data_IF_982288918529
#
_entry.id   IF_982288918529
#
_cell.length_a   1.000
_cell.length_b   1.000
_cell.length_c   1.000
_cell.angle_alpha   90.00
_cell.angle_beta   90.00
_cell.angle_gamma   90.00
#
_symmetry.space_group_name_H-M   'P 1'
#
loop_
_entity.id
_entity.type
_entity.pdbx_description
1 polymer ?
#
# COMPACT_ATOMS: atom_id res chain seq x y z
N UNK A 1 -1.33 8.27 -4.14
CA UNK A 1 -0.84 7.13 -4.82
C UNK A 1 0.84 7.56 -5.41
N UNK A 2 1.37 8.53 -5.76
CA UNK A 2 2.11 9.35 -5.86
C UNK A 2 3.44 8.95 -5.03
N UNK A 3 3.02 9.07 -3.40
CA UNK A 3 4.02 9.24 -2.43
C UNK A 3 4.57 7.41 -2.08
N UNK A 4 3.60 6.34 -2.81
CA UNK A 4 4.18 5.51 -2.13
C UNK A 4 4.82 4.74 -3.87
N UNK A 5 4.71 4.89 -4.72
CA UNK A 5 5.45 4.98 -6.14
C UNK A 5 6.87 5.66 -5.70
N UNK A 6 7.16 6.94 -5.39
CA UNK A 6 8.11 7.73 -5.09
C UNK A 6 8.69 6.89 -3.67
N UNK A 7 8.47 6.65 -3.00
CA UNK A 7 9.05 6.02 -2.13
C UNK A 7 9.46 4.29 -2.57
N UNK A 8 8.56 3.74 -3.38
CA UNK A 8 9.51 2.71 -4.11
C UNK A 8 10.57 2.64 -4.53
N UNK A 9 10.59 3.72 -5.66
CA UNK A 9 11.72 4.47 -6.95
C UNK A 9 12.75 4.73 -5.87
N UNK A 10 12.51 5.29 -4.95
CA UNK A 10 14.13 5.50 -4.02
C UNK A 10 14.62 4.48 -3.37
N UNK A 11 14.55 3.22 -3.87
CA UNK A 11 15.34 2.06 -3.53
C UNK A 11 15.00 1.94 -2.39
N UNK A 12 14.62 2.03 -1.49
CA UNK A 12 14.48 1.93 0.08
C UNK A 12 15.05 0.58 0.73
N UNK A 13 15.85 0.67 1.72
CA UNK A 13 15.90 -0.97 2.26
C UNK A 13 14.94 -1.29 2.51
N UNK A 14 14.79 -3.28 3.01
CA UNK A 14 14.19 -4.17 3.52
C UNK A 14 13.57 -3.61 4.52
N UNK A 15 14.04 -2.92 5.46
CA UNK A 15 13.72 -2.80 6.63
C UNK A 15 12.44 -1.58 6.29
N UNK A 16 12.53 -0.76 5.81
CA UNK A 16 12.21 0.39 5.68
C UNK A 16 10.62 0.51 4.32
N UNK A 17 10.81 -0.78 3.63
CA UNK A 17 9.90 -1.09 2.75
C UNK A 17 8.67 -2.15 3.83
N UNK A 18 9.55 -2.61 4.37
CA UNK A 18 8.58 -3.52 5.75
C UNK A 18 7.53 -2.48 6.79
N UNK A 19 8.28 -1.63 7.52
CA UNK A 19 8.23 -0.66 8.04
C UNK A 19 6.68 0.13 7.38
N UNK A 20 7.01 0.67 5.78
CA UNK A 20 6.42 1.42 5.06
C UNK A 20 4.66 1.49 5.34
N UNK A 21 3.83 2.31 5.44
CA UNK A 21 2.03 2.36 5.89
C UNK A 21 1.85 4.01 5.11
N UNK A 22 0.41 3.52 4.66
CA UNK A 22 0.06 4.45 4.16
C UNK A 22 -0.30 5.86 5.15
N UNK A 23 0.04 7.14 4.35
CA UNK A 23 -0.16 8.39 5.15
C UNK A 23 -1.08 8.63 5.70
N UNK A 24 -0.94 9.34 6.92
CA UNK A 24 -3.04 9.57 7.22
C UNK A 24 -3.70 10.14 6.31
N UNK A 25 -3.51 11.05 5.60
CA UNK A 25 -4.73 11.60 4.42
C UNK A 25 -5.14 9.95 3.82
N UNK A 26 -4.18 9.66 3.52
CA UNK A 26 -4.72 9.17 2.46
C UNK A 26 -5.09 7.37 3.30
N UNK A 27 -5.22 6.46 4.73
CA UNK A 27 -5.97 6.35 5.37
C UNK A 27 -7.51 6.61 5.52
N UNK A 28 -7.55 7.77 5.66
CA UNK A 28 -8.50 8.86 6.11
C UNK A 28 -9.42 8.80 4.63
N UNK A 29 -9.08 9.11 3.94
CA UNK A 29 -9.36 8.64 2.18
C UNK A 29 -10.00 7.32 2.00
N UNK A 30 -9.23 6.52 2.30
CA UNK A 30 -9.35 5.01 2.36
C UNK A 30 -10.77 4.05 3.20
N UNK A 31 -10.75 4.97 5.10
CA UNK A 31 -11.83 4.77 5.41
C UNK A 31 -12.62 5.57 5.26
N UNK A 32 -13.16 6.54 4.35
CA UNK A 32 -14.50 7.01 4.00
C UNK A 32 -15.08 6.71 2.68
N UNK A 33 -14.09 5.68 2.12
CA UNK A 33 -14.50 4.99 0.51
C UNK A 33 -15.20 3.57 1.21
N UNK A 34 -14.12 3.01 2.27
CA UNK A 34 -14.81 2.05 2.82
C UNK A 34 -16.17 2.12 3.38
N UNK A 35 -16.19 3.29 4.09
CA UNK A 35 -17.90 3.24 4.38
C UNK A 35 -18.55 3.28 3.40
N UNK A 36 -18.72 4.29 2.83
CA UNK A 36 -19.40 4.72 1.68
C UNK A 36 -19.92 3.39 1.10
N UNK A 37 -18.87 2.57 0.44
CA UNK A 37 -19.33 1.43 -0.26
C UNK A 37 -20.31 0.49 0.97
N UNK A 38 -20.17 0.11 2.13
CA UNK A 38 -20.59 -0.72 2.80
C UNK A 38 -21.96 -0.03 2.97
N UNK A 39 -22.15 1.50 3.14
CA UNK A 39 -23.74 2.19 3.11
C UNK A 39 -24.73 2.55 2.01
N UNK A 40 -24.16 3.07 1.07
CA UNK A 40 -24.35 3.42 -0.15
C UNK A 40 -24.02 3.15 -1.31
N UNK A 41 -22.70 2.40 -1.06
CA UNK A 41 -22.22 2.21 -2.76
C UNK A 41 -21.19 3.15 -3.27
N UNK A 42 -20.29 2.93 -4.16
CA UNK A 42 -19.35 3.99 -4.71
C UNK A 42 -19.95 4.44 -6.20
N UNK A 43 -19.62 5.24 -6.52
CA UNK A 43 -19.93 6.07 -7.57
C UNK A 43 -18.66 5.37 -8.24
N UNK A 44 -19.15 5.40 -9.93
CA UNK A 44 -18.28 4.64 -10.93
C UNK A 44 -16.61 5.19 -10.75
N UNK A 45 -16.22 6.74 -10.62
CA UNK A 45 -14.93 7.10 -10.20
C UNK A 45 -14.24 6.68 -9.17
N UNK A 46 -15.21 6.77 -8.06
CA UNK A 46 -14.56 5.81 -6.94
C UNK A 46 -14.67 4.80 -6.81
N UNK A 47 -15.05 3.88 -7.29
CA UNK A 47 -15.05 2.33 -8.01
C UNK A 47 -13.53 2.51 -8.37
N UNK A 48 -13.66 3.18 -9.68
CA UNK A 48 -12.13 3.04 -9.91
C UNK A 48 -10.90 3.50 -9.25
N UNK A 49 -11.42 4.43 -8.62
CA UNK A 49 -10.07 4.64 -7.78
C UNK A 49 -10.13 3.98 -6.77
N UNK A 50 -10.71 2.86 -5.82
CA UNK A 50 -10.76 1.77 -5.13
C UNK A 50 -10.21 1.14 -5.30
N UNK A 51 -10.14 0.81 -7.00
CA UNK A 51 -9.12 -0.42 -7.83
C UNK A 51 -8.02 -0.19 -7.65
N UNK A 52 -7.61 0.98 -8.04
CA UNK A 52 -6.40 1.91 -7.56
C UNK A 52 -5.79 1.63 -7.19
N UNK A 53 -6.18 1.49 -5.40
CA UNK A 53 -5.92 0.97 -4.35
C UNK A 53 -5.52 0.15 -4.46
N UNK A 54 -6.61 -0.86 -4.50
CA UNK A 54 -6.36 -1.95 -4.01
C UNK A 54 -4.96 -2.82 -4.84
N UNK A 55 -5.05 -2.34 -6.34
CA UNK A 55 -3.75 -2.44 -7.04
C UNK A 55 -2.22 -2.17 -5.96
N UNK A 56 -2.40 -0.44 -6.00
CA UNK A 56 -1.16 -0.38 -5.29
C UNK A 56 -0.95 -1.20 -3.66
N UNK A 57 -2.10 -1.40 -3.18
CA UNK A 57 -2.05 -2.27 -1.62
C UNK A 57 -1.14 -3.70 -1.86
N UNK A 58 -1.56 -4.26 -3.41
CA UNK A 58 -0.87 -5.92 -3.53
C UNK A 58 0.51 -5.83 -4.06
N UNK A 59 0.92 -4.64 -4.79
CA UNK A 59 1.89 -4.33 -4.97
C UNK A 59 2.98 -4.41 -3.41
N UNK A 60 2.82 -3.61 -2.60
CA UNK A 60 3.35 -3.00 -1.30
C UNK A 60 3.31 -4.50 -0.63
N UNK A 61 2.29 -4.89 -0.64
CA UNK A 61 2.20 -6.60 0.20
C UNK A 61 3.53 -7.36 -0.36
N UNK A 62 3.38 -7.86 -1.66
CA UNK A 62 4.42 -8.20 -2.37
C UNK A 62 6.00 -7.80 -2.24
N UNK A 63 6.12 -6.40 -1.99
CA UNK A 63 7.30 -5.70 -1.80
C UNK A 63 7.65 -6.22 -0.62
N UNK A 64 6.89 -5.93 0.40
CA UNK A 64 7.25 -6.20 1.99
C UNK A 64 7.51 -7.90 1.94
N UNK A 65 6.89 -8.78 1.59
CA UNK A 65 7.03 -10.08 1.59
C UNK A 65 8.20 -10.53 1.41
N UNK A 66 8.70 -10.07 -0.32
CA UNK A 66 10.39 -10.47 -0.09
C UNK A 66 10.98 -9.54 0.27
N UNK A 67 10.89 -8.25 1.03
CA UNK A 67 11.99 -7.85 2.29
C UNK A 67 11.89 -8.45 3.10
N UNK A 68 11.01 -9.28 3.89
CA UNK A 68 11.17 -9.92 5.07
C UNK A 68 12.30 -11.64 4.51
N UNK A 69 11.68 -12.00 3.41
CA UNK A 69 12.25 -13.06 3.02
C UNK A 69 14.12 -13.21 2.45
N UNK A 70 14.38 -11.44 2.33
CA UNK A 70 15.67 -10.93 2.57
C UNK A 70 16.54 -10.80 3.71
N UNK A 71 15.76 -10.12 4.55
CA UNK A 71 15.90 -10.22 5.87
C UNK A 71 16.18 -11.38 6.41
N UNK A 72 15.48 -12.10 6.19
CA UNK A 72 15.69 -13.89 6.86
C UNK A 72 17.56 -14.17 6.20
N UNK A 73 17.42 -14.33 5.04
CA UNK A 73 18.42 -14.72 4.53
C UNK A 73 19.94 -14.16 4.73
N UNK A 74 20.25 -12.87 5.24
CA UNK A 74 20.90 -12.02 5.55
C UNK A 74 21.42 -12.54 7.38
N UNK A 75 20.31 -12.81 7.88
CA UNK A 75 20.18 -13.27 9.47
C UNK A 75 20.90 -14.79 9.50
N UNK A 76 20.54 -15.30 8.45
CA UNK A 76 20.97 -16.63 8.51
C UNK A 76 22.63 -16.90 7.89
N UNK A 77 23.30 -15.61 7.54
CA UNK A 77 24.66 -15.98 7.18
C UNK A 77 25.44 -15.23 8.24
#
# INVERSE_FOLDING_TARGET
MAEVLEFLASLPTESAIIALRPSEALQSQLSILLEKNRTVGLTPAEEQLWQHYQYLEHIVRIAKARAFLKLKEAEAQ
#
